data_IF_227241309334
#
_entry.id   IF_227241309334
#
_cell.length_a   1.000
_cell.length_b   1.000
_cell.length_c   1.000
_cell.angle_alpha   90.00
_cell.angle_beta   90.00
_cell.angle_gamma   90.00
#
_symmetry.space_group_name_H-M   'P 1'
#
loop_
_entity.id
_entity.type
_entity.pdbx_description
1 polymer ?
#
# COMPACT_ATOMS: atom_id res chain seq x y z
N UNK A 1 -2.86 7.68 -28.50
CA UNK A 1 -1.97 6.19 -28.66
C UNK A 1 -1.77 5.47 -27.13
N UNK A 2 -1.36 6.85 -26.45
CA UNK A 2 -1.58 5.52 -24.65
C UNK A 2 -2.94 5.00 -24.36
N UNK A 3 -3.97 5.43 -24.42
CA UNK A 3 -5.49 5.26 -24.11
C UNK A 3 -5.67 3.64 -24.43
N UNK A 4 -4.98 3.73 -25.56
CA UNK A 4 -5.43 2.02 -26.05
C UNK A 4 -4.67 0.84 -25.36
N UNK A 5 -3.13 1.43 -25.19
CA UNK A 5 -2.10 0.66 -24.55
C UNK A 5 -2.78 -0.07 -23.22
N UNK A 6 -3.25 1.12 -22.84
CA UNK A 6 -3.64 0.87 -21.23
C UNK A 6 -5.13 0.55 -21.63
N UNK A 7 -5.90 0.31 -22.24
CA UNK A 7 -6.88 -1.19 -22.79
C UNK A 7 -6.60 -2.08 -22.98
N UNK A 8 -5.63 -2.10 -23.48
CA UNK A 8 -5.16 -3.47 -23.79
C UNK A 8 -3.76 -3.98 -23.20
N UNK A 9 -3.01 -3.74 -22.00
CA UNK A 9 -2.97 -3.54 -20.70
C UNK A 9 -4.39 -4.51 -19.38
N UNK A 10 -5.12 -3.43 -19.32
CA UNK A 10 -6.38 -3.78 -18.66
C UNK A 10 -6.35 -5.06 -19.19
N UNK A 11 -7.13 -5.48 -20.53
CA UNK A 11 -7.33 -6.74 -20.76
C UNK A 11 -6.85 -8.17 -20.62
N UNK A 12 -5.45 -7.70 -20.58
CA UNK A 12 -4.49 -8.33 -20.21
C UNK A 12 -4.31 -9.51 -19.04
N UNK A 13 -4.66 -8.32 -17.90
CA UNK A 13 -4.28 -8.43 -16.49
C UNK A 13 -5.43 -8.60 -15.84
N UNK A 14 -6.68 -8.89 -16.54
CA UNK A 14 -8.27 -8.89 -15.41
C UNK A 14 -7.85 -9.20 -14.58
N UNK A 15 -8.87 -9.03 -13.35
CA UNK A 15 -8.76 -9.88 -11.64
C UNK A 15 -8.97 -10.98 -12.04
N UNK A 16 -7.94 -11.61 -11.43
CA UNK A 16 -8.07 -13.30 -11.05
C UNK A 16 -8.42 -13.09 -9.23
N UNK A 17 -9.22 -14.49 -9.41
CA UNK A 17 -8.90 -14.70 -7.68
C UNK A 17 -7.61 -15.32 -6.87
N UNK A 18 -7.25 -16.02 -7.95
CA UNK A 18 -5.85 -16.84 -7.40
C UNK A 18 -4.29 -15.92 -7.32
N UNK A 19 -4.35 -15.62 -6.36
CA UNK A 19 -2.62 -15.18 -6.17
C UNK A 19 -1.72 -16.16 -6.81
N UNK A 20 -1.26 -17.12 -7.12
CA UNK A 20 -0.15 -16.95 -7.83
C UNK A 20 -0.82 -18.12 -9.40
N UNK A 21 -2.02 -17.47 -10.21
CA UNK A 21 -2.64 -17.78 -11.34
C UNK A 21 -1.30 -18.03 -12.29
N UNK A 22 -1.76 -18.52 -13.38
CA UNK A 22 -0.45 -18.65 -14.67
C UNK A 22 -0.87 -17.07 -15.10
N UNK A 23 -1.83 -16.80 -14.97
CA UNK A 23 -2.56 -15.61 -15.89
C UNK A 23 -2.46 -14.17 -15.35
N UNK A 24 -1.36 -13.48 -15.04
CA UNK A 24 -1.54 -12.66 -14.03
C UNK A 24 -2.55 -11.26 -13.69
N UNK A 25 -2.77 -11.15 -12.81
CA UNK A 25 -4.23 -9.89 -12.38
C UNK A 25 -3.50 -8.63 -12.04
N UNK A 26 -4.20 -8.16 -12.56
CA UNK A 26 -3.44 -6.34 -12.10
C UNK A 26 -3.49 -6.28 -10.46
N UNK A 27 -4.75 -6.44 -10.46
CA UNK A 27 -4.50 -6.16 -8.67
C UNK A 27 -3.61 -6.59 -7.66
N UNK A 28 -3.05 -7.86 -8.16
CA UNK A 28 -1.90 -8.39 -7.08
C UNK A 28 -0.60 -7.44 -7.50
N UNK A 29 -0.33 -6.88 -8.33
CA UNK A 29 0.89 -5.84 -8.72
C UNK A 29 1.02 -4.79 -7.88
N UNK A 30 -0.10 -4.05 -7.34
CA UNK A 30 -0.31 -3.10 -5.95
C UNK A 30 0.11 -3.56 -4.75
N UNK A 31 0.76 -4.41 -4.05
CA UNK A 31 0.99 -4.95 -2.76
C UNK A 31 1.78 -6.06 -2.78
N UNK A 32 1.71 -6.48 -1.78
CA UNK A 32 2.34 -7.25 -0.76
C UNK A 32 1.79 -7.79 0.53
N UNK A 33 1.48 -8.45 0.87
CA UNK A 33 0.96 -8.83 2.43
C UNK A 33 2.15 -9.73 3.56
N UNK A 34 3.18 -9.51 3.12
CA UNK A 34 4.42 -9.55 4.24
C UNK A 34 3.83 -9.65 5.97
N UNK A 35 3.93 -10.57 6.64
CA UNK A 35 3.07 -10.92 8.25
C UNK A 35 4.01 -9.69 9.10
N UNK A 36 2.93 -8.84 9.77
CA UNK A 36 3.82 -8.27 10.98
C UNK A 36 3.79 -9.06 12.02
N UNK A 37 3.11 -9.90 12.39
CA UNK A 37 3.81 -10.87 13.52
C UNK A 37 3.81 -12.48 13.33
N UNK A 38 4.94 -12.98 13.72
CA UNK A 38 6.44 -12.38 14.24
C UNK A 38 6.29 -11.55 12.92
N UNK A 39 7.91 -10.46 13.37
CA UNK A 39 7.54 -9.21 11.95
C UNK A 39 8.51 -10.21 11.36
N UNK A 40 8.69 -10.19 9.65
CA UNK A 40 9.17 -10.97 8.80
C UNK A 40 9.86 -9.50 7.97
N UNK A 41 11.14 -10.50 7.26
CA UNK A 41 11.51 -9.45 5.87
C UNK A 41 10.39 -10.11 4.97
N UNK A 42 10.27 -9.52 3.75
CA UNK A 42 10.60 -9.69 2.33
C UNK A 42 10.90 -10.97 2.21
N UNK A 43 10.29 -12.17 1.06
CA UNK A 43 11.22 -13.33 0.66
C UNK A 43 10.25 -13.86 0.06
N UNK A 44 10.39 -14.20 -1.23
CA UNK A 44 9.50 -14.70 -2.47
C UNK A 44 9.14 -16.38 -1.94
N UNK A 45 7.60 -16.24 -2.30
CA UNK A 45 6.72 -17.92 -1.74
C UNK A 45 6.70 -17.59 -0.97
N UNK A 46 6.74 -17.07 0.46
CA UNK A 46 6.51 -16.96 1.49
C UNK A 46 4.81 -16.17 1.74
N UNK A 47 4.34 -17.14 2.66
CA UNK A 47 2.80 -16.54 2.83
C UNK A 47 2.41 -14.91 2.63
N UNK A 48 1.52 -14.86 1.94
CA UNK A 48 1.41 -13.64 1.44
C UNK A 48 2.14 -12.50 0.37
N UNK A 49 3.20 -12.87 0.39
CA UNK A 49 4.00 -12.86 -1.25
C UNK A 49 3.58 -13.87 -2.34
N UNK A 50 3.07 -12.87 -3.36
CA UNK A 50 2.91 -13.62 -4.92
C UNK A 50 3.90 -13.15 -5.74
N UNK A 51 4.09 -14.14 -6.73
CA UNK A 51 5.06 -13.87 -7.65
C UNK A 51 4.94 -13.17 -8.60
N UNK A 52 3.67 -12.12 -8.64
CA UNK A 52 2.94 -11.38 -8.79
C UNK A 52 2.53 -9.60 -8.73
N UNK A 53 3.62 -9.62 -7.01
CA UNK A 53 3.42 -9.28 -5.91
C UNK A 53 4.27 -7.51 -5.97
N UNK A 54 3.96 -6.44 -5.78
CA UNK A 54 4.37 -5.04 -5.97
C UNK A 54 6.55 -5.78 -6.20
N UNK A 55 6.73 -6.45 -5.56
CA UNK A 55 8.16 -6.70 -5.41
C UNK A 55 8.91 -6.99 -6.67
N UNK A 56 7.90 -7.72 -7.03
CA UNK A 56 8.31 -8.36 -8.82
C UNK A 56 7.49 -7.90 -9.81
N UNK A 57 6.87 -6.85 -9.62
CA UNK A 57 6.39 -5.22 -10.36
C UNK A 57 7.19 -4.44 -10.85
N UNK A 58 7.53 -3.76 -10.00
CA UNK A 58 8.53 -2.82 -9.94
C UNK A 58 10.08 -3.30 -10.81
N UNK A 59 10.92 -4.18 -10.57
CA UNK A 59 11.77 -4.43 -11.33
C UNK A 59 11.22 -5.18 -12.77
N UNK A 60 10.24 -5.51 -13.04
CA UNK A 60 9.87 -5.73 -14.50
C UNK A 60 9.23 -4.68 -15.16
N UNK A 61 9.02 -3.63 -14.68
CA UNK A 61 8.80 -2.64 -15.26
C UNK A 61 9.63 -1.84 -15.38
N UNK A 62 10.87 -2.09 -14.35
CA UNK A 62 12.53 -1.05 -14.97
C UNK A 62 13.12 -2.54 -16.17
N UNK A 63 13.25 -3.46 -16.67
CA UNK A 63 13.55 -4.34 -17.03
C UNK A 63 12.66 -3.88 -19.02
N UNK A 64 11.00 -3.69 -18.96
CA UNK A 64 10.58 -3.46 -20.07
C UNK A 64 11.05 -1.62 -20.58
N UNK A 65 11.48 -0.97 -19.78
CA UNK A 65 12.20 0.32 -19.60
C UNK A 65 13.50 0.33 -20.28
N UNK A 66 13.96 -0.35 -19.87
CA UNK A 66 15.62 -0.75 -20.17
C UNK A 66 15.66 -1.64 -21.87
N UNK A 67 14.80 -2.33 -22.45
CA UNK A 67 14.47 -2.79 -23.51
C UNK A 67 15.34 -4.36 -23.15
N UNK A 68 14.99 -5.19 -21.80
CA UNK A 68 15.79 -6.23 -21.52
C UNK A 68 14.07 -7.09 -21.97
N UNK A 69 13.04 -6.87 -21.11
CA UNK A 69 11.85 -7.27 -21.57
C UNK A 69 10.91 -6.42 -22.84
N UNK A 70 10.53 -7.76 -23.83
CA UNK A 70 9.72 -6.60 -24.92
C UNK A 70 8.71 -5.99 -24.98
N UNK A 71 8.59 -4.84 -25.56
CA UNK A 71 6.81 -4.34 -25.16
C UNK A 71 5.62 -5.46 -25.57
N UNK A 72 6.09 -6.29 -26.15
CA UNK A 72 5.30 -7.23 -26.74
C UNK A 72 4.92 -8.59 -25.99
N UNK A 73 4.97 -8.04 -24.71
CA UNK A 73 5.01 -9.21 -23.53
C UNK A 73 3.47 -9.79 -23.58
N UNK A 74 2.75 -10.92 -22.55
CA UNK A 74 1.94 -11.09 -22.59
C UNK A 74 1.17 -10.34 -21.53
N UNK A 75 1.76 -9.45 -20.61
CA UNK A 75 1.27 -8.19 -19.95
C UNK A 75 0.60 -7.18 -20.52
N UNK A 76 0.89 -7.14 -21.75
CA UNK A 76 0.96 -5.71 -23.09
C UNK A 76 1.44 -4.64 -21.91
N UNK A 77 2.54 -4.57 -21.30
CA UNK A 77 3.32 -3.91 -20.71
C UNK A 77 4.07 -3.16 -21.72
N UNK A 78 3.61 -1.70 -22.64
CA UNK A 78 5.05 -0.98 -23.27
C UNK A 78 5.36 -0.21 -22.34
N UNK A 79 6.23 0.39 -22.86
CA UNK A 79 7.37 1.66 -22.39
C UNK A 79 6.45 2.34 -21.59
N UNK A 80 5.29 2.79 -22.41
CA UNK A 80 4.45 4.02 -21.24
C UNK A 80 3.87 3.85 -20.56
N UNK A 81 3.23 2.21 -20.37
CA UNK A 81 2.75 1.85 -19.26
C UNK A 81 3.53 1.46 -18.35
N UNK A 82 4.71 0.52 -18.74
CA UNK A 82 5.65 0.75 -17.15
C UNK A 82 6.28 2.06 -16.58
N UNK A 83 6.13 3.12 -17.79
CA UNK A 83 6.77 4.62 -16.82
C UNK A 83 5.66 4.63 -15.67
N UNK A 84 4.43 4.60 -16.22
CA UNK A 84 2.85 4.93 -15.60
C UNK A 84 2.77 4.23 -14.20
N UNK A 85 2.66 2.76 -14.88
CA UNK A 85 2.89 1.57 -13.53
C UNK A 85 4.05 2.00 -12.65
N UNK A 86 5.20 2.16 -13.01
CA UNK A 86 6.20 2.10 -11.75
C UNK A 86 6.23 3.67 -11.42
N UNK A 87 5.53 4.76 -11.48
CA UNK A 87 4.89 6.04 -11.25
C UNK A 87 4.02 5.33 -9.89
N UNK A 88 3.45 4.56 -10.15
CA UNK A 88 1.94 4.49 -9.12
C UNK A 88 2.56 2.99 -8.55
N UNK A 89 3.24 2.05 -8.82
CA UNK A 89 3.70 1.44 -7.91
C UNK A 89 4.88 1.81 -6.85
N UNK A 90 5.73 2.80 -7.09
CA UNK A 90 6.28 3.28 -6.02
C UNK A 90 5.84 4.20 -5.32
N UNK A 91 4.63 4.90 -4.90
CA UNK A 91 3.52 4.92 -4.54
C UNK A 91 3.31 4.10 -3.44
N UNK A 92 2.65 2.88 -4.33
CA UNK A 92 2.19 1.76 -3.44
C UNK A 92 2.93 1.29 -2.56
N UNK A 93 4.21 1.21 -2.73
CA UNK A 93 5.14 0.17 -1.92
C UNK A 93 5.68 1.21 -0.71
N UNK A 94 5.25 2.47 -0.88
CA UNK A 94 5.62 3.47 0.45
C UNK A 94 4.53 3.65 1.42
N UNK A 95 3.29 3.00 1.35
CA UNK A 95 2.19 2.80 1.70
C UNK A 95 2.69 1.52 2.59
N UNK A 96 2.41 2.10 4.36
CA UNK A 96 2.73 0.63 4.72
C UNK A 96 1.80 -0.76 4.70
N UNK A 97 0.02 -0.85 4.87
CA UNK A 97 -0.73 -1.50 4.25
C UNK A 97 -0.88 -2.31 2.86
N UNK A 98 -0.05 -1.49 2.07
CA UNK A 98 0.30 -2.37 0.88
C UNK A 98 1.24 -3.56 0.92
N UNK A 99 2.01 -3.67 2.17
CA UNK A 99 3.23 -4.13 2.03
C UNK A 99 3.07 -5.18 3.49
N UNK A 100 2.49 -4.84 4.50
CA UNK A 100 2.50 -5.19 5.78
C UNK A 100 0.87 -5.83 5.65
N UNK A 101 0.93 -7.14 6.50
CA UNK A 101 -0.42 -7.36 6.94
C UNK A 101 -0.60 -8.17 7.78
N UNK A 102 -1.64 -8.15 8.52
CA UNK A 102 -1.94 -9.39 9.89
C UNK A 102 -2.53 -10.60 9.40
N UNK A 103 -2.50 -11.20 10.26
CA UNK A 103 -3.00 -13.19 10.25
C UNK A 103 -3.22 -13.18 10.96
N UNK A 104 -4.68 -13.84 10.93
CA UNK A 104 -5.57 -14.36 12.44
C UNK A 104 -5.43 -15.95 12.01
N UNK A 105 -6.05 -16.90 13.17
CA UNK A 105 -6.65 -18.27 13.05
C UNK A 105 -8.03 -17.97 13.18
N UNK A 106 -8.98 -18.77 13.28
CA UNK A 106 -9.97 -19.32 12.80
C UNK A 106 -11.06 -18.91 14.15
N UNK A 107 -10.01 -18.42 15.47
CA UNK A 107 -10.56 -18.57 16.44
C UNK A 107 -10.23 -16.60 16.52
N UNK A 108 -9.85 -16.09 15.71
CA UNK A 108 -9.84 -14.42 15.49
C UNK A 108 -8.58 -13.70 16.32
N UNK A 109 -7.57 -14.84 16.81
CA UNK A 109 -5.98 -14.73 17.06
C UNK A 109 -5.07 -14.52 16.13
N UNK A 110 -4.28 -13.71 16.84
CA UNK A 110 -3.39 -13.32 15.75
C UNK A 110 -2.23 -14.21 15.58
N UNK A 111 -1.82 -14.71 14.71
CA UNK A 111 -1.16 -15.92 14.63
C UNK A 111 0.09 -15.77 13.10
N UNK A 112 0.87 -16.72 13.02
CA UNK A 112 2.05 -16.28 12.24
C UNK A 112 1.56 -17.62 11.25
N UNK A 113 1.35 -16.98 9.78
CA UNK A 113 0.61 -17.79 8.71
C UNK A 113 1.77 -18.95 8.34
N UNK A 114 2.71 -18.52 8.46
CA UNK A 114 4.02 -19.70 7.97
C UNK A 114 4.23 -21.20 9.18
N UNK A 115 3.49 -20.83 10.19
CA UNK A 115 3.45 -22.10 11.61
C UNK A 115 1.63 -22.30 11.55
N UNK A 116 0.61 -21.70 10.69
CA UNK A 116 -0.62 -22.07 10.46
C UNK A 116 -0.91 -21.85 9.13
N UNK A 117 -0.98 -22.51 8.45
CA UNK A 117 -1.34 -23.10 6.73
C UNK A 117 -3.22 -22.66 7.27
N UNK A 118 -3.88 -22.68 8.00
CA UNK A 118 -5.17 -21.55 8.01
C UNK A 118 -5.55 -20.91 8.07
N UNK A 119 -4.32 -19.36 8.43
CA UNK A 119 -4.46 -18.25 8.64
C UNK A 119 -4.97 -17.61 7.84
N UNK A 120 -5.72 -16.81 7.85
CA UNK A 120 -6.30 -15.47 6.83
C UNK A 120 -5.96 -14.25 7.33
N UNK A 121 -5.29 -13.94 6.52
CA UNK A 121 -5.02 -12.32 5.94
C UNK A 121 -5.99 -11.20 6.36
N UNK A 122 -5.94 -9.87 6.58
CA UNK A 122 -6.58 -9.29 6.70
C UNK A 122 -6.55 -8.08 5.56
N UNK A 123 -5.62 -8.50 4.58
CA UNK A 123 -6.06 -7.72 2.85
C UNK A 123 -5.36 -6.73 3.09
N UNK A 124 -4.08 -6.05 4.12
CA UNK A 124 -3.72 -5.11 3.93
C UNK A 124 -4.59 -3.95 4.71
N UNK A 125 -5.64 -4.94 5.89
CA UNK A 125 -6.82 -4.35 6.18
C UNK A 125 -7.94 -3.39 5.68
N UNK A 126 -8.20 -4.22 4.00
CA UNK A 126 -8.96 -3.92 3.45
C UNK A 126 -10.56 -4.60 4.29
N UNK A 127 -10.40 -5.38 4.93
CA UNK A 127 -11.43 -6.08 5.46
C UNK A 127 -12.02 -5.69 6.78
N UNK A 128 -10.98 -5.06 7.58
CA UNK A 128 -11.23 -4.42 8.85
C UNK A 128 -11.88 -2.72 8.45
N UNK A 129 -12.95 -2.66 9.57
CA UNK A 129 -13.20 -1.33 10.17
C UNK A 129 -12.43 -0.24 11.56
N UNK A 130 -11.96 0.51 11.02
CA UNK A 130 -11.50 1.23 11.60
C UNK A 130 -12.47 2.18 12.64
N UNK A 131 -12.07 2.30 13.78
CA UNK A 131 -12.46 3.47 14.60
C UNK A 131 -11.44 3.87 15.84
N UNK A 132 -11.44 5.45 15.80
CA UNK A 132 -10.13 6.23 15.86
C UNK A 132 -10.86 6.95 16.94
N UNK A 133 -10.07 7.77 18.05
CA UNK A 133 -10.49 7.71 19.27
C UNK A 133 -10.62 9.28 19.04
N UNK A 134 -9.80 10.18 18.33
CA UNK A 134 -10.10 11.31 17.73
C UNK A 134 -11.67 11.81 16.63
N UNK A 135 -12.21 10.74 16.91
CA UNK A 135 -13.92 10.84 15.64
C UNK A 135 -14.69 10.35 17.04
N UNK A 136 -16.04 11.35 16.91
CA UNK A 136 -17.20 10.99 17.87
C UNK A 136 -17.56 9.82 17.88
N UNK A 137 -18.31 8.83 18.69
CA UNK A 137 -18.41 7.62 18.90
C UNK A 137 -19.73 7.55 17.70
N UNK A 138 -19.67 6.49 17.63
CA UNK A 138 -20.27 5.92 15.99
C UNK A 138 -21.43 5.74 15.91
N UNK A 139 -22.18 6.43 15.50
CA UNK A 139 -24.21 6.39 15.12
C UNK A 139 -24.49 5.52 13.88
N UNK A 140 -26.02 5.13 14.58
CA UNK A 140 -26.44 4.44 13.55
C UNK A 140 -26.93 5.31 11.90
N UNK A 141 -26.31 4.53 10.65
CA UNK A 141 -26.60 5.25 9.44
C UNK A 141 -25.23 5.66 9.07
N UNK A 142 -24.06 5.47 9.80
CA UNK A 142 -22.43 6.09 9.56
C UNK A 142 -21.63 5.35 8.89
N UNK A 143 -21.52 5.29 7.44
CA UNK A 143 -20.55 4.50 6.68
C UNK A 143 -19.56 3.94 7.62
N UNK A 144 -18.78 2.85 7.68
CA UNK A 144 -18.19 2.71 8.43
C UNK A 144 -16.51 2.76 7.18
N UNK A 145 -15.69 3.28 7.80
CA UNK A 145 -14.51 3.46 7.26
C UNK A 145 -13.66 2.20 7.72
N UNK A 146 -12.71 1.66 6.27
CA UNK A 146 -11.52 0.57 6.47
C UNK A 146 -10.53 1.35 6.68
N UNK A 147 -9.76 -0.16 7.09
CA UNK A 147 -8.44 0.37 7.69
C UNK A 147 -7.39 0.97 6.56
N UNK A 148 -7.66 -0.26 5.58
CA UNK A 148 -7.03 0.42 4.45
C UNK A 148 -7.00 1.80 3.84
N UNK A 149 -8.63 1.59 3.39
CA UNK A 149 -8.62 3.11 3.03
C UNK A 149 -8.67 4.25 3.76
N UNK A 150 -8.22 4.60 5.31
CA UNK A 150 -7.99 5.36 5.54
C UNK A 150 -6.55 5.83 5.60
N UNK A 151 -5.23 4.70 5.19
CA UNK A 151 -4.30 5.07 4.77
C UNK A 151 -3.96 6.12 3.21
N UNK A 152 -4.97 5.15 2.68
CA UNK A 152 -4.99 5.75 0.91
C UNK A 152 -5.66 6.82 1.02
N UNK A 153 -6.33 7.51 1.88
CA UNK A 153 -6.87 8.67 1.71
C UNK A 153 -7.27 9.68 2.85
N UNK A 154 -7.76 9.07 3.92
CA UNK A 154 -8.27 10.09 5.39
C UNK A 154 -7.17 10.76 5.79
N UNK A 155 -5.68 9.65 5.96
CA UNK A 155 -4.36 9.98 6.52
C UNK A 155 -3.60 10.95 5.28
N UNK A 156 -3.63 11.07 4.26
CA UNK A 156 -2.99 11.69 3.28
C UNK A 156 -3.90 13.08 3.57
N UNK A 157 -5.28 13.54 3.23
CA UNK A 157 -5.90 14.25 3.30
C UNK A 157 -5.54 15.28 4.54
N UNK A 158 -5.45 14.33 5.63
CA UNK A 158 -5.01 14.88 7.18
C UNK A 158 -3.55 15.65 7.07
N UNK A 159 -2.97 15.58 5.99
CA UNK A 159 -1.88 16.80 5.72
C UNK A 159 -2.15 18.15 5.50
N UNK A 160 -3.80 18.29 5.30
CA UNK A 160 -4.42 19.49 4.79
C UNK A 160 -5.31 19.76 6.42
N UNK A 161 -5.22 19.59 7.41
CA UNK A 161 -6.33 20.16 8.76
C UNK A 161 -6.80 21.06 8.44
N UNK A 162 -6.79 22.25 7.76
CA UNK A 162 -7.03 23.50 7.32
C UNK A 162 -8.47 23.58 6.46
N UNK A 163 -8.96 22.25 6.05
CA UNK A 163 -9.62 22.07 5.15
C UNK A 163 -10.78 21.29 5.89
N UNK A 164 -11.07 22.22 7.03
CA UNK A 164 -12.42 21.53 7.93
C UNK A 164 -13.92 21.62 7.39
N UNK A 165 -14.37 19.90 7.67
CA UNK A 165 -15.70 20.19 7.61
C UNK A 165 -16.09 19.17 6.95
N UNK A 166 -18.12 19.04 6.45
CA UNK A 166 -18.39 18.02 5.90
C UNK A 166 -18.93 18.80 4.68
N UNK A 167 -17.88 18.91 3.78
CA UNK A 167 -18.22 19.47 2.70
C UNK A 167 -18.63 18.91 1.40
N UNK A 168 -19.50 18.39 0.46
CA UNK A 168 -19.30 17.70 -0.42
C UNK A 168 -17.79 17.24 -1.12
N UNK A 169 -17.41 16.25 -1.87
CA UNK A 169 -16.15 15.89 -1.74
C UNK A 169 -15.51 16.69 -3.03
N UNK A 170 -16.31 17.70 -3.76
CA UNK A 170 -15.83 18.60 -5.04
C UNK A 170 -15.55 19.60 -4.28
N UNK A 171 -16.00 20.00 -2.73
CA UNK A 171 -15.38 21.42 -2.53
C UNK A 171 -14.15 21.47 -1.55
N UNK A 172 -14.08 19.97 -1.24
CA UNK A 172 -12.65 19.81 -0.36
C UNK A 172 -11.93 19.86 -1.46
N UNK A 173 -11.90 19.45 -2.22
CA UNK A 173 -10.77 19.04 -3.80
C UNK A 173 -10.35 20.46 -4.34
N UNK A 174 -11.29 21.06 -4.56
CA UNK A 174 -11.15 22.37 -4.60
C UNK A 174 -9.95 23.86 -3.59
N UNK A 175 -10.33 23.30 -2.59
CA UNK A 175 -9.67 23.84 -1.34
C UNK A 175 -8.44 23.04 -0.99
N UNK A 176 -8.38 21.62 -1.39
CA UNK A 176 -6.74 21.03 -1.09
C UNK A 176 -5.88 21.05 -2.59
N UNK A 177 -6.78 20.98 -3.84
CA UNK A 177 -5.21 21.77 -4.83
C UNK A 177 -4.60 22.83 -4.81
N UNK A 178 -4.80 23.93 -4.00
CA UNK A 178 -3.85 24.78 -4.29
C UNK A 178 -3.18 24.67 -2.93
N UNK A 179 -3.24 23.93 -1.69
CA UNK A 179 -2.58 23.27 -0.42
C UNK A 179 -1.73 22.24 -1.19
N UNK A 180 -2.06 21.43 -1.82
CA UNK A 180 -1.29 20.67 -2.45
C UNK A 180 -0.41 20.43 -3.34
N UNK A 181 -0.34 21.59 -4.26
CA UNK A 181 1.05 22.35 -5.08
C UNK A 181 1.99 23.12 -3.90
N UNK A 182 1.67 23.70 -2.69
CA UNK A 182 2.44 23.78 -2.25
C UNK A 182 3.34 22.59 -1.03
N UNK A 183 2.58 21.74 -0.59
CA UNK A 183 2.91 20.63 -0.25
C UNK A 183 4.14 19.63 -1.06
N UNK A 184 3.45 19.46 -2.61
CA UNK A 184 4.10 19.12 -3.38
C UNK A 184 5.90 19.84 -3.79
N UNK A 185 5.46 20.98 -4.13
CA UNK A 185 6.71 22.31 -4.31
C UNK A 185 7.78 22.20 -3.09
N UNK A 186 7.17 22.09 -1.46
CA UNK A 186 8.31 21.70 -0.94
C UNK A 186 8.97 20.13 -0.91
N UNK A 187 8.24 19.30 -0.88
CA UNK A 187 8.72 17.86 -1.09
C UNK A 187 9.48 18.16 -2.05
N UNK A 188 9.40 18.60 -3.34
CA UNK A 188 10.17 18.43 -4.72
C UNK A 188 11.47 19.16 -4.46
N UNK A 189 11.55 20.18 -3.66
CA UNK A 189 12.49 21.29 -3.61
C UNK A 189 13.68 20.86 -2.37
N UNK A 190 13.43 20.11 -1.50
CA UNK A 190 13.70 19.88 -0.16
C UNK A 190 14.50 18.35 -0.36
N UNK A 191 15.20 17.60 0.13
CA UNK A 191 15.39 16.10 0.18
C UNK A 191 14.96 15.85 1.53
N UNK A 192 14.28 14.76 1.23
CA UNK A 192 13.45 13.77 2.60
C UNK A 192 15.36 13.23 3.27
N UNK A 193 15.03 12.60 4.39
CA UNK A 193 15.97 12.12 5.35
C UNK A 193 16.24 10.51 4.82
N UNK A 194 16.77 10.25 4.40
CA UNK A 194 17.62 8.39 4.75
C UNK A 194 16.77 8.00 3.38
N UNK A 195 16.64 8.86 2.22
CA UNK A 195 15.50 8.29 1.00
C UNK A 195 16.70 7.48 -0.12
N UNK A 196 17.89 7.73 -0.01
CA UNK A 196 18.61 6.86 -0.81
C UNK A 196 19.01 5.69 -0.90
N UNK A 197 19.18 5.06 -1.86
CA UNK A 197 20.01 3.57 -1.70
C UNK A 197 20.81 3.35 -1.59
N UNK A 198 21.50 2.49 -0.91
CA UNK A 198 23.11 1.80 -1.10
C UNK A 198 23.69 2.39 -1.79
N UNK A 199 24.19 2.68 -2.57
CA UNK A 199 25.26 2.58 -4.06
C UNK A 199 25.86 1.16 -4.13
N UNK A 200 25.89 0.31 -3.14
CA UNK A 200 26.33 -1.74 -3.57
C UNK A 200 25.28 -2.06 -3.82
N UNK A 201 23.74 -1.47 -3.89
CA UNK A 201 22.91 -2.07 -4.07
C UNK A 201 22.50 -2.32 -5.54
N UNK A 202 22.02 -3.40 -6.04
CA UNK A 202 21.43 -3.14 -7.69
C UNK A 202 20.05 -2.79 -8.03
N UNK A 203 19.57 -1.98 -8.95
CA UNK A 203 18.58 -1.73 -8.94
C UNK A 203 17.13 -2.65 -8.92
N UNK A 204 17.71 -3.60 -9.14
CA UNK A 204 16.63 -4.77 -9.02
C UNK A 204 16.50 -5.07 -8.28
N UNK A 205 17.24 -5.03 -6.96
CA UNK A 205 16.82 -5.39 -5.71
C UNK A 205 16.40 -3.74 -5.02
N UNK A 206 16.13 -3.14 -5.48
CA UNK A 206 15.26 -1.67 -4.63
C UNK A 206 14.03 -1.40 -4.03
N UNK A 207 13.03 -2.44 -4.90
CA UNK A 207 11.96 -2.95 -4.59
C UNK A 207 11.82 -3.95 -3.49
N UNK A 208 12.43 -5.14 -2.76
CA UNK A 208 12.54 -5.82 -1.72
C UNK A 208 12.92 -4.91 -0.60
N UNK A 209 14.17 -4.17 -0.53
CA UNK A 209 15.41 -2.82 0.14
C UNK A 209 13.99 -2.16 0.65
N UNK A 210 12.96 -1.83 -0.27
CA UNK A 210 11.90 -0.56 0.12
C UNK A 210 10.43 -1.19 0.85
N UNK A 211 10.11 -2.02 0.43
CA UNK A 211 9.35 -3.15 0.98
C UNK A 211 9.76 -3.84 2.66
N UNK A 212 10.97 -3.83 2.62
CA UNK A 212 11.86 -4.29 4.48
C UNK A 212 11.82 -2.85 5.52
N UNK A 213 11.95 -1.73 4.52
CA UNK A 213 12.08 -0.09 4.90
C UNK A 213 10.76 -0.21 5.58
N UNK A 214 9.69 -0.36 4.90
CA UNK A 214 8.26 0.22 5.25
C UNK A 214 7.53 -0.34 6.40
N UNK A 215 8.06 -1.76 6.43
CA UNK A 215 7.54 -3.29 7.13
C UNK A 215 7.34 -3.07 8.74
N UNK A 216 8.41 -1.83 9.23
CA UNK A 216 8.28 -1.90 10.91
C UNK A 216 6.71 -0.33 11.06
N UNK A 217 6.73 -0.03 10.56
CA UNK A 217 5.69 0.94 9.89
C UNK A 217 4.41 0.50 9.79
N UNK A 218 4.28 -0.89 9.28
CA UNK A 218 2.81 -1.52 8.58
C UNK A 218 2.86 -2.42 10.19
N UNK A 219 3.80 -2.34 10.83
CA UNK A 219 3.78 -3.42 11.97
C UNK A 219 3.26 -2.46 13.47
N UNK A 220 3.45 -1.06 13.16
CA UNK A 220 3.38 -0.35 14.01
C UNK A 220 2.15 0.20 14.00
N UNK A 221 1.35 0.28 12.56
CA UNK A 221 0.05 0.69 12.33
C UNK A 221 -0.81 -0.46 12.48
N UNK A 222 -0.46 -1.72 12.62
CA UNK A 222 -1.44 -3.18 13.59
C UNK A 222 -1.28 -2.95 14.90
N UNK A 223 -0.03 -2.39 15.53
CA UNK A 223 0.24 -2.93 17.16
C UNK A 223 -0.78 -1.32 17.92
N UNK A 224 -0.76 -0.58 17.28
CA UNK A 224 -1.91 0.95 17.70
C UNK A 224 -2.93 0.44 17.83
N UNK A 225 -3.68 -0.28 17.18
CA UNK A 225 -4.83 -1.12 16.67
C UNK A 225 -5.41 -2.64 18.03
N UNK A 226 -6.25 -2.46 18.72
CA UNK A 226 -7.06 -3.97 19.01
C UNK A 226 -8.11 -4.37 17.76
N UNK A 227 -8.01 -5.51 17.45
CA UNK A 227 -8.52 -6.52 16.46
C UNK A 227 -9.70 -7.09 17.49
N UNK A 228 -11.25 -6.92 17.17
CA UNK A 228 -12.14 -7.33 18.00
C UNK A 228 -13.44 -8.18 16.52
N UNK A 229 -14.25 -8.83 17.26
CA UNK A 229 -15.33 -9.53 16.24
C UNK A 229 -14.00 -10.11 15.08
N UNK A 230 -13.08 -10.53 14.86
CA UNK A 230 -12.45 -11.12 14.15
C UNK A 230 -13.03 -12.45 13.52
N UNK A 231 -13.18 -12.77 12.44
CA UNK A 231 -13.92 -14.06 12.16
C UNK A 231 -14.07 -14.16 10.88
N UNK A 232 -13.90 -15.53 9.99
CA UNK A 232 -13.52 -15.89 8.68
C UNK A 232 -14.80 -14.89 7.86
N UNK A 233 -14.68 -13.80 6.63
CA UNK A 233 -15.24 -13.67 5.59
C UNK A 233 -15.21 -14.13 4.02
N UNK A 234 -16.05 -14.50 3.55
CA UNK A 234 -16.32 -14.90 2.45
C UNK A 234 -16.27 -13.76 1.27
N UNK A 235 -15.01 -13.71 0.66
CA UNK A 235 -15.07 -12.67 -0.26
C UNK A 235 -14.37 -13.01 -1.70
N UNK A 236 -15.62 -12.71 -2.21
CA UNK A 236 -15.55 -13.87 -3.95
C UNK A 236 -15.74 -15.29 -3.48
N UNK A 237 -14.44 -15.60 -3.85
CA UNK A 237 -14.33 -17.11 -3.88
C UNK A 237 -12.95 -17.29 -2.84
N UNK A 238 -13.13 -16.65 -2.58
CA UNK A 238 -11.48 -16.39 -0.85
C UNK A 238 -12.54 -16.53 0.46
N UNK A 239 -11.47 -16.82 1.09
CA UNK A 239 -11.91 -16.04 2.52
C UNK A 239 -10.97 -15.76 3.27
N UNK A 240 -10.63 -14.48 3.93
CA UNK A 240 -10.31 -13.33 4.54
C UNK A 240 -10.65 -13.28 6.47
N UNK A 241 -9.84 -13.18 6.77
CA UNK A 241 -10.39 -12.32 8.36
C UNK A 241 -11.05 -11.11 7.70
N UNK A 242 -11.89 -10.87 8.84
CA UNK A 242 -12.61 -9.51 8.46
C UNK A 242 -13.09 -9.41 10.27
N UNK A 243 -13.20 -8.19 10.40
CA UNK A 243 -13.55 -7.46 12.19
C UNK A 243 -13.50 -5.93 12.23
N UNK A 244 -13.21 -5.62 13.21
CA UNK A 244 -12.82 -4.28 13.83
C UNK A 244 -11.53 -4.09 14.51
N UNK A 245 -11.02 -2.60 13.88
CA UNK A 245 -9.60 -2.71 14.58
C UNK A 245 -10.07 -1.07 14.85
N UNK A 246 -9.83 -1.49 16.56
CA UNK A 246 -10.17 0.13 17.18
C UNK A 246 -8.63 0.44 17.80
N UNK A 247 -8.27 1.89 17.73
CA UNK A 247 -7.73 2.61 18.17
C UNK A 247 -7.21 1.93 20.17
N UNK A 248 -6.24 2.01 20.57
CA UNK A 248 -5.85 1.51 21.64
C UNK A 248 -5.49 2.67 22.36
N UNK A 249 -6.18 2.63 23.27
CA UNK A 249 -5.81 3.68 24.65
C UNK A 249 -4.32 4.40 24.16
N UNK A 250 -3.85 5.74 24.16
CA UNK A 250 -2.97 6.33 23.78
C UNK A 250 -1.79 6.43 25.43
N UNK A 251 -0.78 5.83 25.13
CA UNK A 251 0.39 5.15 25.89
C UNK A 251 1.40 5.92 25.57
N UNK A 252 1.56 6.27 24.81
CA UNK A 252 2.73 6.76 23.67
C UNK A 252 2.41 8.52 23.49
N UNK A 253 2.20 9.41 23.41
CA UNK A 253 1.95 10.61 23.41
C UNK A 253 1.42 10.94 21.43
N UNK A 254 0.79 10.56 20.61
CA UNK A 254 0.00 10.78 19.72
C UNK A 254 -0.87 9.95 19.16
N UNK A 255 -2.55 10.76 18.33
CA UNK A 255 -3.32 10.02 17.92
C UNK A 255 -3.16 8.97 17.12
N UNK A 256 -3.75 7.99 16.84
CA UNK A 256 -3.19 6.97 15.33
C UNK A 256 -3.66 8.05 14.18
N UNK A 257 -4.47 8.95 13.87
CA UNK A 257 -4.46 9.70 12.65
C UNK A 257 -3.23 10.59 12.66
N UNK A 258 -2.60 11.55 13.81
CA UNK A 258 -1.53 12.28 13.72
C UNK A 258 -0.38 11.64 13.33
N UNK A 259 -0.03 10.46 14.61
CA UNK A 259 1.07 9.70 13.62
C UNK A 259 0.79 9.43 12.28
N UNK A 260 -0.50 8.36 11.85
CA UNK A 260 -0.71 8.23 10.44
C UNK A 260 0.04 9.19 9.51
N UNK A 261 -0.75 10.37 9.42
CA UNK A 261 0.00 11.49 8.74
C UNK A 261 1.22 11.73 9.03
N UNK A 262 2.02 11.77 9.78
CA UNK A 262 3.80 12.34 9.73
C UNK A 262 3.97 10.74 8.74
N UNK A 263 3.29 9.47 8.84
CA UNK A 263 3.72 8.31 8.51
C UNK A 263 4.10 9.00 6.52
N UNK A 264 2.59 9.41 6.76
CA UNK A 264 2.64 9.50 5.03
C UNK A 264 2.95 11.13 4.36
N UNK A 265 3.16 11.72 5.16
CA UNK A 265 4.31 12.91 4.57
C UNK A 265 5.48 12.56 4.35
N UNK A 266 6.22 11.51 4.94
CA UNK A 266 8.02 11.43 5.55
C UNK A 266 7.72 10.60 3.82
N UNK A 267 6.76 9.24 4.01
CA UNK A 267 7.05 8.48 2.98
C UNK A 267 6.76 8.85 1.80
N UNK A 268 5.50 9.66 1.15
CA UNK A 268 5.32 10.57 0.16
C UNK A 268 6.17 11.32 -0.57
N UNK A 269 7.00 11.71 0.45
CA UNK A 269 8.14 12.39 -0.14
C UNK A 269 9.41 11.57 -0.05
N UNK A 270 9.74 10.37 0.49
CA UNK A 270 10.88 9.44 0.06
C UNK A 270 10.41 9.05 -1.43
N UNK A 271 8.96 8.92 -1.35
CA UNK A 271 8.62 7.90 -3.09
C UNK A 271 8.62 8.97 -4.19
N UNK A 272 8.33 10.34 -4.07
CA UNK A 272 8.69 10.83 -5.23
C UNK A 272 10.36 11.35 -5.55
N UNK A 273 11.51 11.25 -4.50
CA UNK A 273 12.92 11.41 -4.97
C UNK A 273 13.55 10.03 -5.59
N UNK A 274 12.64 8.53 -5.17
CA UNK A 274 13.25 7.74 -5.50
C UNK A 274 12.81 7.11 -6.45
N UNK A 275 11.63 7.77 -7.17
CA UNK A 275 10.97 8.02 -8.44
C UNK A 275 11.88 8.51 -9.34
N UNK A 276 12.21 9.75 -8.85
CA UNK A 276 13.39 10.69 -9.73
C UNK A 276 14.72 9.80 -9.62
N UNK A 277 14.96 9.28 -8.64
CA UNK A 277 16.24 8.90 -8.76
C UNK A 277 16.40 6.97 -9.85
N UNK A 278 15.05 6.66 -9.46
CA UNK A 278 15.29 5.39 -10.33
C UNK A 278 15.44 5.73 -11.80
N UNK A 279 14.14 6.61 -12.27
CA UNK A 279 14.25 7.04 -13.30
C UNK A 279 15.82 7.84 -14.05
N UNK A 280 16.12 8.67 -13.59
CA UNK A 280 17.54 8.59 -14.00
C UNK A 280 18.69 7.71 -14.20
N UNK A 281 18.28 6.44 -13.01
CA UNK A 281 19.69 5.39 -13.47
C UNK A 281 18.88 4.15 -14.85
N UNK A 282 18.34 4.08 -14.94
CA UNK A 282 17.65 3.35 -16.02
C UNK A 282 17.21 3.83 -17.09
N UNK A 283 16.92 5.24 -17.32
CA UNK A 283 16.67 6.11 -18.89
C UNK A 283 17.92 6.26 -19.09
#
# INVERSE_FOLDING_TARGET
KIDRQLRDFWRANQPTHEMNSAAPSHHWFHYTDVPVVPPQAYHEGAAGRSKWDIVHMIPYCVEVLQGRVPEQNERKITKAVALLLLAHLLADIHQPLHVGAEYFDEQGQVTDPEKNRSALGDEGGNTFTLELSDEPPRRRGIHKKKLHGFWDYDAVNALFPQVIGRLPKSKIQAQIEPLKREVVHEMATHEPKNWRMPSNIAVDNYAEMWADEILPMAREAHTRLEFRNVKPLRDGDRIVAAGEAIEKSVTDHSFYREWATKIVRDELHKAGWRLADLLEKIL
#
